data_IF_443900613409
#
_entry.id   IF_443900613409
#
_cell.length_a   1.000
_cell.length_b   1.000
_cell.length_c   1.000
_cell.angle_alpha   90.00
_cell.angle_beta   90.00
_cell.angle_gamma   90.00
#
_symmetry.space_group_name_H-M   'P 1'
#
loop_
_entity.id
_entity.type
_entity.pdbx_description
1 polymer ?
#
# COMPACT_ATOMS: atom_id res chain seq x y z
N UNK A 1 -68.34 -21.77 14.00
CA UNK A 1 -67.28 -23.16 13.61
C UNK A 1 -65.82 -22.03 12.89
N UNK A 2 -66.78 -21.10 11.77
CA UNK A 2 -65.79 -20.25 10.80
C UNK A 2 -65.30 -18.87 12.11
N UNK A 3 -65.60 -18.73 12.95
CA UNK A 3 -64.88 -18.05 14.15
C UNK A 3 -63.24 -18.20 14.53
N UNK A 4 -63.29 -19.60 14.67
CA UNK A 4 -61.64 -20.41 15.39
C UNK A 4 -60.74 -20.42 14.51
N UNK A 5 -61.16 -20.86 12.66
CA UNK A 5 -60.63 -21.07 11.55
C UNK A 5 -60.18 -19.53 11.30
N UNK A 6 -60.14 -17.97 11.40
CA UNK A 6 -59.69 -17.14 11.46
C UNK A 6 -58.90 -16.74 13.05
N UNK A 7 -58.46 -17.27 13.79
CA UNK A 7 -58.19 -16.91 15.07
C UNK A 7 -56.44 -18.05 14.96
N UNK A 8 -56.49 -19.30 13.90
CA UNK A 8 -55.33 -19.50 14.38
C UNK A 8 -54.79 -19.47 12.73
N UNK A 9 -55.55 -18.67 11.38
CA UNK A 9 -54.28 -17.69 10.52
C UNK A 9 -54.40 -16.71 11.04
N UNK A 10 -54.56 -15.75 12.03
CA UNK A 10 -54.13 -14.83 12.55
C UNK A 10 -52.25 -14.42 13.57
N UNK A 11 -52.41 -15.89 13.99
CA UNK A 11 -51.37 -16.14 14.52
C UNK A 11 -49.70 -16.63 13.48
N UNK A 12 -49.87 -16.41 12.22
CA UNK A 12 -49.09 -16.87 11.25
C UNK A 12 -48.20 -15.49 10.80
N UNK A 13 -48.83 -14.55 11.04
CA UNK A 13 -48.50 -13.23 9.92
C UNK A 13 -48.04 -12.37 11.59
N UNK A 14 -47.78 -12.73 12.48
CA UNK A 14 -46.86 -11.50 12.99
C UNK A 14 -45.44 -11.11 12.51
N UNK A 15 -45.38 -9.99 11.76
CA UNK A 15 -44.35 -9.00 11.69
C UNK A 15 -43.56 -8.86 12.94
N UNK A 16 -43.44 -9.91 14.35
CA UNK A 16 -42.57 -9.52 15.76
C UNK A 16 -41.77 -10.21 15.48
N UNK A 17 -41.82 -11.26 14.56
CA UNK A 17 -40.84 -12.74 14.92
C UNK A 17 -39.11 -12.17 14.61
N UNK A 18 -38.65 -11.92 15.97
CA UNK A 18 -37.27 -11.78 15.87
C UNK A 18 -36.33 -12.53 14.30
N UNK A 19 -36.29 -13.57 14.51
CA UNK A 19 -36.23 -14.65 12.71
C UNK A 19 -36.44 -14.13 11.69
N UNK A 20 -37.95 -12.84 11.65
CA UNK A 20 -38.29 -12.78 10.51
C UNK A 20 -37.69 -11.21 10.03
N UNK A 21 -37.31 -10.52 11.15
CA UNK A 21 -36.40 -9.17 11.22
C UNK A 21 -34.40 -9.32 11.05
N UNK A 22 -34.23 -10.47 11.67
CA UNK A 22 -32.99 -10.93 11.00
C UNK A 22 -33.09 -11.27 9.51
N UNK A 23 -33.90 -11.98 9.31
CA UNK A 23 -33.69 -12.81 7.40
C UNK A 23 -34.27 -11.86 7.14
N UNK A 24 -35.16 -10.79 7.01
CA UNK A 24 -35.25 -9.24 6.18
C UNK A 24 -33.71 -8.76 6.13
N UNK A 25 -33.46 -8.24 7.31
CA UNK A 25 -32.33 -7.44 7.26
C UNK A 25 -30.79 -8.47 6.64
N UNK A 26 -30.75 -9.52 6.58
CA UNK A 26 -29.84 -10.39 6.04
C UNK A 26 -30.06 -10.54 4.20
N UNK A 27 -31.10 -10.31 4.05
CA UNK A 27 -31.57 -10.64 2.48
C UNK A 27 -31.72 -9.03 1.70
N UNK A 28 -32.08 -8.30 2.79
CA UNK A 28 -31.75 -6.80 2.00
C UNK A 28 -30.07 -6.31 2.17
N UNK A 29 -29.79 -6.47 3.21
CA UNK A 29 -28.73 -6.05 3.30
C UNK A 29 -27.59 -6.43 2.05
N UNK A 30 -27.38 -7.89 2.17
CA UNK A 30 -26.86 -8.90 1.45
C UNK A 30 -27.32 -9.00 -0.25
N UNK A 31 -28.16 -9.35 -0.08
CA UNK A 31 -29.05 -9.24 -1.71
C UNK A 31 -29.48 -8.08 -2.33
N UNK A 32 -29.59 -6.89 -1.88
CA UNK A 32 -29.88 -5.32 -2.32
C UNK A 32 -28.94 -4.34 -1.90
N UNK A 33 -28.92 -3.76 -0.80
CA UNK A 33 -27.97 -2.84 -0.63
C UNK A 33 -26.28 -2.66 -0.48
N UNK A 34 -25.76 -3.98 -0.30
CA UNK A 34 -24.18 -4.01 -0.01
C UNK A 34 -24.00 -4.54 -2.06
N UNK A 35 -24.78 -5.09 -2.75
CA UNK A 35 -24.55 -5.29 -3.90
C UNK A 35 -25.13 -3.35 -4.72
N UNK A 36 -26.12 -2.80 -4.43
CA UNK A 36 -26.15 -1.55 -5.08
C UNK A 36 -25.12 -0.71 -4.69
N UNK A 37 -24.64 -0.57 -3.25
CA UNK A 37 -23.41 0.84 -2.91
C UNK A 37 -22.20 0.06 -3.05
N UNK A 38 -21.81 -1.14 -3.34
CA UNK A 38 -20.62 -1.76 -3.13
C UNK A 38 -20.05 -2.13 -4.26
N UNK A 39 -21.22 -2.13 -5.52
CA UNK A 39 -20.15 -3.07 -6.65
C UNK A 39 -19.81 -1.87 -7.67
N UNK A 40 -19.22 -0.72 -7.30
CA UNK A 40 -18.28 -0.11 -7.90
C UNK A 40 -16.63 -0.13 -7.19
N UNK A 41 -16.50 -0.88 -5.86
CA UNK A 41 -15.90 -0.81 -5.05
C UNK A 41 -14.47 -2.17 -5.78
N UNK A 42 -13.59 -1.77 -5.80
CA UNK A 42 -12.82 -3.16 -6.60
C UNK A 42 -12.29 -3.28 -5.56
N UNK A 43 -12.21 -4.51 -5.71
CA UNK A 43 -11.76 -5.54 -5.00
C UNK A 43 -12.71 -6.73 -3.86
N UNK A 44 -14.43 -5.63 -3.86
CA UNK A 44 -15.03 -6.22 -2.83
C UNK A 44 -15.75 -7.59 -3.49
N UNK A 45 -16.34 -7.84 -2.97
CA UNK A 45 -17.35 -9.53 -3.54
C UNK A 45 -18.27 -8.55 -4.38
N UNK A 46 -18.71 -7.83 -4.11
CA UNK A 46 -19.78 -7.12 -5.32
C UNK A 46 -19.66 -6.44 -6.15
N UNK A 47 -18.32 -6.41 -6.27
CA UNK A 47 -17.56 -5.65 -7.76
C UNK A 47 -18.19 -6.48 -9.04
N UNK A 48 -18.83 -5.65 -9.97
CA UNK A 48 -19.46 -5.89 -11.19
C UNK A 48 -18.27 -6.02 -12.30
N UNK A 49 -16.87 -6.63 -12.41
CA UNK A 49 -16.04 -6.48 -12.91
C UNK A 49 -16.60 -6.11 -14.55
N UNK A 50 -17.79 -6.86 -14.86
CA UNK A 50 -17.99 -6.88 -16.56
C UNK A 50 -18.08 -5.46 -16.66
N UNK A 51 -18.89 -4.48 -15.81
CA UNK A 51 -19.49 -3.52 -15.95
C UNK A 51 -18.32 -1.83 -15.44
N UNK A 52 -17.42 -2.31 -14.25
CA UNK A 52 -16.74 -1.39 -14.05
C UNK A 52 -14.94 -1.20 -14.28
N UNK A 53 -14.64 -2.68 -14.32
CA UNK A 53 -12.96 -2.64 -14.91
C UNK A 53 -12.56 -2.12 -15.71
N UNK A 54 -13.25 -2.09 -17.32
CA UNK A 54 -12.56 -1.40 -18.56
C UNK A 54 -12.55 -0.01 -18.54
N UNK A 55 -13.84 1.00 -18.21
CA UNK A 55 -14.21 2.10 -17.62
C UNK A 55 -12.85 2.36 -16.47
N UNK A 56 -13.27 2.00 -15.26
CA UNK A 56 -12.09 2.20 -14.31
C UNK A 56 -10.71 2.60 -14.51
N UNK A 57 -10.51 1.43 -15.78
CA UNK A 57 -8.93 1.36 -16.01
C UNK A 57 -8.41 2.12 -16.78
N UNK A 58 -9.59 2.57 -17.65
CA UNK A 58 -9.24 3.66 -18.70
C UNK A 58 -9.35 5.11 -17.74
N UNK A 59 -10.11 5.50 -17.09
CA UNK A 59 -10.36 6.66 -15.84
C UNK A 59 -8.86 6.69 -15.32
N UNK A 60 -8.76 5.09 -14.75
CA UNK A 60 -6.94 5.54 -14.55
C UNK A 60 -6.24 5.81 -14.80
N UNK A 61 -5.83 5.63 -16.59
CA UNK A 61 -5.38 5.94 -17.21
C UNK A 61 -4.94 7.33 -17.54
N UNK A 62 -5.87 7.75 -17.65
CA UNK A 62 -6.01 9.16 -18.00
C UNK A 62 -6.04 9.92 -17.14
N UNK A 63 -6.23 9.72 -15.75
CA UNK A 63 -5.79 10.51 -14.53
C UNK A 63 -4.81 10.47 -14.13
N UNK A 64 -3.53 9.15 -14.47
CA UNK A 64 -2.35 8.48 -14.05
C UNK A 64 -1.50 10.00 -15.41
N UNK A 65 -2.25 10.27 -16.84
CA UNK A 65 -1.68 10.43 -17.56
C UNK A 65 -1.50 12.10 -17.15
N UNK A 66 -2.55 12.59 -16.77
CA UNK A 66 -2.91 14.07 -16.56
C UNK A 66 -1.74 14.40 -15.57
N UNK A 67 -1.80 13.84 -14.61
CA UNK A 67 -0.88 13.62 -13.10
C UNK A 67 0.82 13.76 -13.68
N UNK A 68 0.91 12.80 -14.67
CA UNK A 68 2.33 12.73 -15.03
C UNK A 68 2.66 14.07 -15.94
N UNK A 69 1.76 14.80 -16.45
CA UNK A 69 1.76 15.89 -17.49
C UNK A 69 1.96 17.52 -15.88
N UNK A 70 0.82 17.09 -15.19
CA UNK A 70 1.10 18.43 -13.90
C UNK A 70 2.38 18.53 -13.13
N UNK A 71 2.76 17.15 -13.14
CA UNK A 71 4.13 16.87 -12.49
C UNK A 71 5.73 17.07 -13.50
N UNK A 72 5.48 16.99 -14.70
CA UNK A 72 6.51 17.66 -15.76
C UNK A 72 6.21 19.14 -15.44
N UNK A 73 5.03 19.54 -15.68
CA UNK A 73 4.79 21.10 -15.90
C UNK A 73 5.45 22.08 -14.24
N UNK A 74 5.65 21.20 -13.40
CA UNK A 74 5.62 21.35 -11.76
C UNK A 74 7.31 21.02 -11.83
N UNK A 75 7.86 20.70 -12.37
CA UNK A 75 9.41 20.85 -12.14
C UNK A 75 9.83 21.95 -13.82
N UNK A 76 8.98 21.81 -14.53
CA UNK A 76 9.74 22.88 -15.51
C UNK A 76 9.20 24.61 -14.93
N UNK A 77 8.31 24.47 -14.25
CA UNK A 77 8.09 25.87 -13.46
C UNK A 77 9.42 26.41 -12.54
N UNK A 78 9.79 24.97 -11.88
CA UNK A 78 10.78 25.20 -10.81
C UNK A 78 12.10 25.72 -11.46
N UNK A 79 11.98 25.49 -12.78
CA UNK A 79 13.60 25.24 -13.89
C UNK A 79 13.51 27.08 -14.02
N UNK A 80 12.52 27.45 -13.88
CA UNK A 80 12.14 29.24 -14.42
C UNK A 80 13.07 29.94 -13.39
N UNK A 81 13.98 30.84 -13.50
CA UNK A 81 15.27 31.32 -13.32
C UNK A 81 14.42 32.11 -11.76
N UNK A 82 14.30 31.36 -10.11
CA UNK A 82 15.14 31.91 -8.79
C UNK A 82 16.27 31.34 -8.67
N UNK A 83 16.96 31.44 -9.27
CA UNK A 83 18.38 31.00 -9.28
C UNK A 83 19.10 31.81 -7.98
N UNK A 84 18.74 31.54 -6.92
CA UNK A 84 19.78 31.93 -5.41
C UNK A 84 18.77 31.39 -4.42
N UNK A 85 20.03 30.06 -4.32
CA UNK A 85 20.49 29.97 -3.41
C UNK A 85 20.82 28.26 -3.16
N UNK A 86 21.73 28.24 -3.90
CA UNK A 86 22.61 26.58 -3.48
C UNK A 86 23.04 26.82 -1.77
N UNK A 87 22.14 26.67 -0.89
CA UNK A 87 22.63 26.62 0.56
C UNK A 87 23.45 25.30 0.90
N UNK A 88 24.51 25.43 0.78
CA UNK A 88 25.23 24.65 1.96
C UNK A 88 25.72 23.05 1.86
N UNK A 89 25.87 22.68 0.77
CA UNK A 89 27.27 21.72 2.02
C UNK A 89 27.47 21.61 3.15
N UNK A 90 26.79 20.96 4.23
CA UNK A 90 27.71 20.44 5.10
C UNK A 90 27.27 18.77 5.33
N UNK A 91 27.48 18.11 5.76
CA UNK A 91 28.20 16.68 5.67
C UNK A 91 27.15 16.30 6.65
N UNK A 92 25.73 16.40 6.40
CA UNK A 92 24.47 16.50 7.30
C UNK A 92 24.28 14.68 7.32
N UNK A 93 24.22 14.06 8.07
CA UNK A 93 23.66 12.38 7.74
C UNK A 93 22.34 12.52 7.89
N UNK A 94 21.36 12.12 6.78
CA UNK A 94 20.14 12.23 6.96
C UNK A 94 19.24 11.40 7.89
N UNK A 95 18.17 11.59 8.26
CA UNK A 95 17.28 10.64 9.56
C UNK A 95 16.71 9.91 7.93
N UNK A 96 16.41 10.25 6.98
CA UNK A 96 15.50 9.14 5.80
C UNK A 96 16.05 9.92 4.59
N UNK A 97 16.93 9.08 3.85
CA UNK A 97 16.87 9.00 2.49
C UNK A 97 15.43 8.62 1.81
N UNK A 98 14.86 9.28 1.12
CA UNK A 98 14.04 8.93 -0.14
C UNK A 98 15.13 8.20 -1.05
N UNK A 99 14.81 7.29 -1.49
CA UNK A 99 15.66 6.82 -2.89
C UNK A 99 14.96 5.92 -3.60
N UNK A 100 14.26 7.08 -5.09
CA UNK A 100 13.77 6.47 -6.24
C UNK A 100 14.40 5.95 -6.79
N UNK A 101 13.81 4.58 -7.30
CA UNK A 101 14.35 3.57 -8.37
C UNK A 101 13.77 3.78 -9.95
N UNK A 102 14.43 4.31 -10.64
CA UNK A 102 14.03 3.97 -12.00
C UNK A 102 14.17 3.69 -13.27
N UNK A 103 13.75 3.22 -14.00
CA UNK A 103 13.90 2.90 -15.54
C UNK A 103 13.51 3.81 -16.64
N UNK A 104 13.54 3.65 -17.90
CA UNK A 104 12.75 4.32 -18.51
C UNK A 104 11.15 3.81 -18.72
N UNK A 105 10.13 4.21 -18.61
CA UNK A 105 9.15 3.92 -19.10
C UNK A 105 7.99 4.49 -20.40
N UNK A 106 7.12 4.23 -20.68
CA UNK A 106 6.61 5.12 -21.75
C UNK A 106 6.15 6.68 -21.26
N UNK A 107 6.88 7.33 -21.89
CA UNK A 107 7.11 8.84 -22.03
C UNK A 107 5.67 9.49 -21.22
N UNK A 108 4.80 9.25 -21.84
CA UNK A 108 2.97 9.73 -21.63
C UNK A 108 3.11 9.71 -20.39
N UNK A 109 3.42 8.97 -19.45
CA UNK A 109 2.99 8.61 -18.03
C UNK A 109 3.91 9.56 -17.24
N UNK A 110 5.03 10.02 -17.77
CA UNK A 110 6.09 10.38 -16.38
C UNK A 110 5.99 9.70 -15.27
N UNK A 111 5.88 8.55 -14.76
CA UNK A 111 5.41 8.22 -13.54
C UNK A 111 6.83 8.22 -12.40
N UNK A 112 8.02 8.43 -12.67
CA UNK A 112 8.77 8.67 -12.05
C UNK A 112 8.89 10.69 -11.43
N UNK A 113 8.54 11.45 -12.15
CA UNK A 113 7.89 12.97 -12.29
C UNK A 113 6.99 12.98 -11.11
N UNK A 114 6.04 12.09 -11.35
CA UNK A 114 4.73 11.72 -10.26
C UNK A 114 5.42 11.68 -9.00
N UNK A 115 6.21 10.47 -8.61
CA UNK A 115 6.54 10.31 -7.65
C UNK A 115 7.41 11.39 -6.98
N UNK A 116 8.54 11.77 -7.39
CA UNK A 116 9.30 13.08 -7.63
C UNK A 116 8.44 14.61 -6.75
N UNK A 117 7.92 14.65 -7.57
CA UNK A 117 6.88 15.76 -7.31
C UNK A 117 6.41 15.80 -6.46
N UNK A 118 5.14 14.64 -5.96
CA UNK A 118 4.69 14.45 -4.58
C UNK A 118 5.62 14.10 -3.40
N UNK A 119 6.52 13.26 -3.24
CA UNK A 119 7.50 13.42 -2.27
C UNK A 119 8.18 14.95 -2.00
N UNK A 120 8.40 15.66 -3.19
CA UNK A 120 9.08 16.65 -2.82
C UNK A 120 8.19 18.16 -2.22
N UNK A 121 7.03 18.18 -2.76
CA UNK A 121 5.89 18.99 -2.22
C UNK A 121 5.61 18.54 -0.83
N UNK A 122 5.28 17.42 -0.49
CA UNK A 122 5.27 16.77 0.91
C UNK A 122 6.43 17.03 1.81
N UNK A 123 7.63 17.12 1.40
CA UNK A 123 8.95 17.42 2.13
C UNK A 123 8.61 19.02 2.21
N UNK A 124 8.12 19.75 1.71
CA UNK A 124 8.19 21.37 1.61
C UNK A 124 7.11 21.45 2.73
N UNK A 125 6.09 21.05 2.89
CA UNK A 125 4.96 20.79 3.57
C UNK A 125 4.94 20.71 4.93
N UNK A 126 6.16 19.49 5.03
CA UNK A 126 6.65 19.12 5.96
C UNK A 126 7.76 20.11 7.48
N UNK A 127 8.30 21.06 6.29
CA UNK A 127 9.05 21.99 6.78
C UNK A 127 10.04 21.45 7.99
N UNK A 128 10.21 22.55 9.14
CA UNK A 128 11.53 21.75 9.96
C UNK A 128 10.92 20.62 10.37
N UNK A 129 9.97 19.56 10.73
CA UNK A 129 10.47 18.39 11.13
C UNK A 129 10.88 17.46 10.09
N UNK A 130 10.79 17.68 8.78
CA UNK A 130 11.64 16.98 7.52
C UNK A 130 13.26 17.55 7.15
N UNK A 131 13.34 18.77 8.18
CA UNK A 131 14.45 19.60 7.75
C UNK A 131 15.71 17.97 7.14
N UNK A 132 16.08 16.77 8.36
CA UNK A 132 16.77 16.02 8.22
C UNK A 132 16.65 14.89 6.92
N UNK A 133 15.44 14.89 6.35
CA UNK A 133 15.75 14.15 5.05
C UNK A 133 15.92 14.86 3.60
N UNK A 134 16.41 13.79 3.31
CA UNK A 134 17.04 14.06 1.74
C UNK A 134 15.82 13.12 0.25
N UNK A 135 16.67 13.18 -0.52
CA UNK A 135 15.88 12.76 -1.79
C UNK A 135 16.88 12.18 -2.86
N UNK A 136 17.01 11.17 -3.38
CA UNK A 136 17.89 10.62 -4.24
C UNK A 136 17.21 9.86 -5.31
N UNK A 137 17.97 10.22 -6.43
CA UNK A 137 17.23 9.67 -7.87
C UNK A 137 18.62 7.98 -8.37
N UNK A 138 18.15 6.85 -8.25
CA UNK A 138 18.71 6.20 -9.03
C UNK A 138 18.45 5.47 -10.27
N UNK A 139 19.07 5.47 -11.16
CA UNK A 139 19.03 5.68 -12.27
C UNK A 139 19.64 4.51 -12.70
N UNK A 140 18.55 2.89 -12.77
CA UNK A 140 18.86 1.69 -13.49
C UNK A 140 18.61 1.50 -14.81
N UNK A 141 18.43 2.73 -15.45
CA UNK A 141 18.62 2.58 -17.19
C UNK A 141 19.84 1.84 -18.23
N UNK A 142 19.69 1.16 -18.66
CA UNK A 142 20.83 0.47 -19.35
C UNK A 142 21.91 1.82 -19.94
N UNK A 143 21.41 2.73 -20.58
CA UNK A 143 21.59 3.86 -21.24
C UNK A 143 21.06 4.77 -20.25
N UNK A 144 21.78 5.40 -19.12
CA UNK A 144 21.11 6.76 -18.44
C UNK A 144 20.90 7.56 -19.48
N UNK A 145 21.50 8.05 -20.80
CA UNK A 145 21.50 9.19 -21.45
C UNK A 145 19.76 9.30 -21.70
N UNK A 146 19.56 8.20 -22.23
CA UNK A 146 17.71 7.87 -22.82
C UNK A 146 17.09 8.55 -21.49
N UNK A 147 16.83 8.39 -20.92
CA UNK A 147 16.18 9.09 -19.67
C UNK A 147 15.50 10.48 -19.31
N UNK A 148 14.85 10.65 -20.53
CA UNK A 148 14.31 12.31 -20.56
C UNK A 148 13.61 12.79 -19.02
N UNK A 149 13.13 12.00 -18.00
CA UNK A 149 12.51 12.33 -17.26
C UNK A 149 13.85 12.67 -16.05
N UNK A 150 14.41 11.79 -16.01
CA UNK A 150 15.85 11.83 -14.91
C UNK A 150 16.75 12.50 -15.13
N UNK A 151 17.01 13.22 -16.42
CA UNK A 151 17.76 14.45 -16.98
C UNK A 151 17.12 15.82 -16.40
N UNK A 152 15.91 16.18 -16.67
CA UNK A 152 14.85 17.10 -15.96
C UNK A 152 15.36 17.08 -14.70
N UNK A 153 14.56 16.06 -13.89
CA UNK A 153 14.91 15.82 -12.36
C UNK A 153 16.45 16.09 -11.75
N UNK A 154 17.94 15.73 -12.52
CA UNK A 154 18.94 16.00 -12.43
C UNK A 154 19.23 17.57 -11.80
N UNK A 155 18.55 18.03 -12.56
CA UNK A 155 18.57 19.66 -11.83
C UNK A 155 18.64 20.66 -10.56
N UNK A 156 17.76 19.22 -9.96
CA UNK A 156 17.04 19.16 -8.79
C UNK A 156 17.28 18.63 -7.55
N UNK A 157 17.48 17.17 -8.32
CA UNK A 157 18.29 16.19 -7.05
C UNK A 157 19.00 15.59 -7.66
N UNK A 158 20.26 15.27 -6.33
CA UNK A 158 21.02 14.05 -7.22
C UNK A 158 20.81 12.87 -7.39
N UNK A 159 21.86 12.30 -8.43
CA UNK A 159 21.31 11.16 -9.26
C UNK A 159 22.42 10.64 -9.39
N UNK A 160 22.12 9.05 -8.93
CA UNK A 160 23.41 7.77 -9.20
C UNK A 160 22.49 6.85 -10.23
N UNK A 161 23.79 6.85 -11.63
CA UNK A 161 23.28 5.99 -12.61
C UNK A 161 24.15 4.82 -12.57
N UNK A 162 23.72 3.75 -12.55
CA UNK A 162 24.14 2.25 -13.17
C UNK A 162 24.51 2.45 -14.48
N UNK A 163 25.50 2.76 -14.70
CA UNK A 163 25.78 2.92 -15.98
C UNK A 163 26.48 1.68 -16.67
N UNK A 164 25.67 1.03 -17.31
CA UNK A 164 26.19 -0.46 -18.73
C UNK A 164 26.85 0.16 -19.89
N UNK A 165 27.00 0.80 -20.10
CA UNK A 165 27.49 1.74 -22.00
C UNK A 165 28.60 1.01 -21.72
N UNK A 166 28.76 0.13 -22.64
CA UNK A 166 30.25 -0.81 -23.23
C UNK A 166 30.50 -2.04 -22.26
N UNK A 167 29.28 -2.37 -21.31
CA UNK A 167 29.34 -3.76 -21.11
C UNK A 167 28.51 -4.70 -21.74
N UNK A 168 28.69 -5.90 -22.46
CA UNK A 168 28.43 -6.47 -23.51
C UNK A 168 27.22 -6.74 -22.42
N UNK A 169 25.85 -7.20 -23.00
CA UNK A 169 24.40 -7.41 -21.57
C UNK A 169 24.65 -9.20 -21.67
N UNK A 170 25.11 -9.36 -21.15
CA UNK A 170 25.01 -11.02 -20.24
C UNK A 170 23.17 -11.34 -21.03
N UNK A 171 23.59 -11.77 -21.97
CA UNK A 171 22.32 -12.47 -22.58
C UNK A 171 21.91 -13.65 -21.78
N UNK A 172 22.54 -13.72 -20.67
CA UNK A 172 21.85 -15.25 -19.53
C UNK A 172 20.91 -14.72 -18.34
N UNK A 173 21.40 -12.49 -18.55
CA UNK A 173 20.99 -12.47 -17.48
C UNK A 173 18.83 -12.29 -17.24
N UNK A 174 18.63 -12.84 -16.21
CA UNK A 174 17.02 -12.53 -16.89
C UNK A 174 16.59 -11.50 -16.05
N UNK A 175 15.24 -10.71 -16.53
CA UNK A 175 15.42 -9.74 -16.32
C UNK A 175 15.23 -9.81 -14.72
N UNK A 176 14.38 -10.82 -13.68
CA UNK A 176 14.20 -10.89 -11.83
C UNK A 176 15.18 -10.36 -11.95
N UNK A 177 16.57 -11.13 -12.23
CA UNK A 177 18.16 -11.09 -11.95
C UNK A 177 18.55 -9.28 -12.06
N UNK A 178 18.14 -8.84 -13.14
CA UNK A 178 18.44 -7.65 -13.52
C UNK A 178 17.90 -7.23 -12.11
N UNK A 179 16.44 -6.72 -11.89
CA UNK A 179 15.85 -6.33 -11.24
C UNK A 179 15.94 -6.35 -9.71
N UNK A 180 16.82 -7.53 -9.32
CA UNK A 180 17.47 -7.52 -7.88
C UNK A 180 18.65 -6.99 -7.76
N UNK A 181 19.63 -7.05 -8.59
CA UNK A 181 20.89 -6.48 -8.66
C UNK A 181 20.50 -4.70 -8.58
N UNK A 182 19.78 -4.29 -9.74
CA UNK A 182 19.46 -2.58 -9.87
C UNK A 182 18.87 -2.56 -8.13
N UNK A 183 18.27 -3.00 -7.49
CA UNK A 183 17.77 -2.74 -6.04
C UNK A 183 18.77 -3.65 -5.26
N UNK A 184 19.94 -3.40 -5.48
CA UNK A 184 20.89 -4.02 -4.44
C UNK A 184 21.50 -2.67 -4.71
N UNK A 185 21.93 -2.30 -5.78
CA UNK A 185 23.13 -1.32 -6.51
C UNK A 185 22.34 0.21 -5.54
N UNK A 186 21.21 0.25 -5.55
CA UNK A 186 20.33 1.52 -5.48
C UNK A 186 20.79 1.41 -3.98
N UNK A 187 20.24 0.53 -2.98
CA UNK A 187 20.68 0.64 -1.65
C UNK A 187 21.80 0.87 -1.43
N UNK A 188 23.10 0.44 -2.26
CA UNK A 188 24.24 0.55 -1.66
C UNK A 188 25.06 1.81 -1.83
N UNK A 189 24.06 2.35 -2.78
CA UNK A 189 24.55 4.18 -3.30
C UNK A 189 23.95 4.80 -2.29
N UNK A 190 23.01 4.68 -1.99
CA UNK A 190 21.79 5.39 -0.52
C UNK A 190 23.27 5.18 0.38
N UNK A 191 23.75 4.10 0.52
CA UNK A 191 24.27 3.54 2.09
C UNK A 191 25.59 5.14 1.47
N UNK A 192 26.29 5.02 0.40
CA UNK A 192 27.74 5.27 -0.05
C UNK A 192 28.10 6.94 0.22
N UNK A 193 26.57 7.24 -0.45
CA UNK A 193 26.69 8.92 -1.30
C UNK A 193 26.15 9.41 0.48
N UNK A 194 25.29 9.17 1.57
CA UNK A 194 24.59 9.75 2.01
C UNK A 194 24.78 9.40 3.83
N UNK A 195 24.96 8.12 3.95
CA UNK A 195 25.07 7.29 4.93
C UNK A 195 23.81 7.36 5.71
N UNK A 196 22.69 7.59 5.51
CA UNK A 196 21.28 7.82 5.90
C UNK A 196 21.32 7.09 7.51
N UNK A 197 20.59 7.29 8.06
CA UNK A 197 20.05 6.61 9.92
C UNK A 197 18.96 5.26 8.72
N UNK A 198 18.08 5.89 8.24
CA UNK A 198 16.82 5.08 7.35
C UNK A 198 17.14 5.44 5.92
N UNK A 199 16.80 4.66 4.98
CA UNK A 199 16.61 4.35 3.51
C UNK A 199 15.26 4.29 3.46
N UNK A 200 14.35 5.14 2.79
CA UNK A 200 12.98 4.47 2.04
C UNK A 200 13.22 4.68 0.27
N UNK A 201 13.24 3.23 0.05
CA UNK A 201 13.21 2.76 -1.70
C UNK A 201 12.24 2.81 -1.81
N UNK A 202 11.73 3.41 -2.42
CA UNK A 202 10.60 3.39 -3.75
C UNK A 202 10.57 3.06 -4.85
N UNK A 203 10.38 2.25 -5.79
CA UNK A 203 10.30 2.81 -7.04
C UNK A 203 9.23 3.31 -8.04
N UNK A 204 9.71 4.05 -9.32
CA UNK A 204 8.81 4.80 -9.93
C UNK A 204 7.72 5.02 -9.91
N UNK A 205 6.66 4.23 -9.91
CA UNK A 205 5.47 4.13 -9.85
C UNK A 205 4.74 3.56 -8.33
N UNK A 206 5.21 4.36 -7.29
CA UNK A 206 4.91 4.21 -6.30
C UNK A 206 4.93 5.84 -5.54
N UNK A 207 3.39 6.07 -5.74
CA UNK A 207 3.10 7.51 -5.37
C UNK A 207 2.75 7.78 -4.02
N UNK A 208 3.73 8.80 -2.60
CA UNK A 208 3.03 8.71 -1.30
C UNK A 208 1.63 8.74 -1.12
N UNK A 209 1.63 8.60 -0.02
CA UNK A 209 0.02 9.24 0.59
C UNK A 209 0.72 10.75 1.45
N UNK A 210 -0.28 11.58 1.60
CA UNK A 210 -0.20 12.91 2.29
C UNK A 210 0.09 12.86 3.54
N UNK A 211 0.15 11.76 4.39
CA UNK A 211 0.33 11.81 5.59
C UNK A 211 1.49 11.33 5.88
N UNK A 212 2.23 10.50 4.74
CA UNK A 212 3.26 9.74 4.65
C UNK A 212 4.23 9.91 5.70
N UNK A 213 4.60 11.25 5.47
CA UNK A 213 5.62 11.99 6.58
C UNK A 213 5.21 12.03 8.10
N UNK A 214 4.01 12.37 8.46
CA UNK A 214 3.83 12.42 9.45
C UNK A 214 3.74 11.00 10.22
N UNK A 215 2.95 9.67 9.45
CA UNK A 215 3.37 8.53 9.77
C UNK A 215 4.30 7.90 10.31
N UNK A 216 5.49 8.47 9.59
CA UNK A 216 6.68 7.34 9.24
C UNK A 216 7.61 8.49 11.11
N UNK A 217 7.28 9.86 11.26
CA UNK A 217 7.83 10.56 11.84
C UNK A 217 7.30 9.77 13.67
N UNK A 218 5.49 9.20 13.26
CA UNK A 218 5.50 8.89 14.72
C UNK A 218 6.33 7.60 14.99
N UNK A 219 5.54 6.11 13.64
CA UNK A 219 6.55 5.52 13.81
C UNK A 219 7.93 5.58 14.35
N UNK A 220 9.10 6.33 14.06
CA UNK A 220 10.51 6.64 14.20
C UNK A 220 10.76 6.72 16.00
N UNK A 221 9.62 7.82 15.87
CA UNK A 221 9.76 7.92 17.75
C UNK A 221 9.07 6.84 18.61
N UNK A 222 7.91 6.66 17.68
CA UNK A 222 6.86 6.15 18.96
C UNK A 222 6.65 4.59 19.20
N UNK A 223 7.77 3.86 17.92
CA UNK A 223 7.52 2.05 17.80
C UNK A 223 9.02 1.71 17.48
N UNK A 224 9.53 2.59 16.67
CA UNK A 224 10.88 1.55 16.13
C UNK A 224 11.56 1.27 17.09
N UNK A 225 11.76 2.22 18.34
CA UNK A 225 12.31 2.06 19.06
C UNK A 225 11.96 0.57 20.82
N UNK A 226 10.96 0.31 19.98
CA UNK A 226 10.42 -1.11 20.55
C UNK A 226 11.38 -2.66 20.11
N UNK A 227 11.38 -3.18 21.03
CA UNK A 227 12.68 -4.39 20.79
C UNK A 227 12.34 -5.45 20.04
N UNK A 228 11.29 -5.79 19.58
CA UNK A 228 10.51 -6.57 18.64
C UNK A 228 11.00 -5.60 17.34
N UNK A 229 10.54 -4.81 16.73
CA UNK A 229 10.79 -3.66 16.02
C UNK A 229 12.07 -3.20 15.79
N UNK A 230 12.99 -2.88 16.46
CA UNK A 230 14.05 -2.60 16.55
C UNK A 230 15.28 -3.08 15.53
N UNK A 231 15.38 -4.14 15.53
CA UNK A 231 16.39 -5.03 14.83
C UNK A 231 15.61 -6.00 12.84
N UNK A 232 14.36 -5.15 12.62
CA UNK A 232 13.89 -5.37 11.65
C UNK A 232 14.46 -5.47 10.56
N UNK A 233 14.50 -6.50 9.22
CA UNK A 233 15.54 -6.00 8.67
C UNK A 233 14.54 -5.33 7.32
N UNK A 234 13.17 -5.12 7.27
CA UNK A 234 12.80 -4.26 6.48
C UNK A 234 11.04 -3.93 7.00
N UNK A 235 10.73 -2.78 6.56
CA UNK A 235 8.83 -2.10 6.54
C UNK A 235 8.24 -1.93 5.78
N UNK A 236 7.84 -2.73 5.06
CA UNK A 236 6.92 -2.59 3.98
C UNK A 236 5.70 -1.31 4.07
N UNK A 237 5.67 -0.63 3.11
CA UNK A 237 4.84 0.59 3.19
C UNK A 237 3.96 0.89 2.03
N UNK A 238 3.85 -0.59 1.79
CA UNK A 238 2.55 -0.84 0.38
C UNK A 238 2.83 -2.87 0.38
N UNK A 239 1.34 -2.77 0.40
CA UNK A 239 0.60 -4.34 -0.30
C UNK A 239 -0.29 -4.46 -0.81
N UNK A 240 -0.89 -4.93 -1.52
CA UNK A 240 -1.74 -5.19 -2.52
C UNK A 240 -3.16 -5.38 -2.00
N UNK A 241 -4.04 -4.68 -2.37
CA UNK A 241 -5.57 -4.37 -1.35
C UNK A 241 -5.97 -6.06 -1.58
N UNK A 242 -5.91 -5.89 -2.61
CA UNK A 242 -6.44 -7.40 -3.36
C UNK A 242 -6.24 -8.85 -2.44
N UNK A 243 -4.93 -8.75 -1.80
CA UNK A 243 -4.21 -9.96 -1.16
C UNK A 243 -4.71 -9.42 0.61
N UNK A 244 -5.09 -8.29 0.88
CA UNK A 244 -5.42 -7.82 2.38
C UNK A 244 -6.47 -8.54 2.45
N UNK A 245 -7.67 -9.14 2.90
CA UNK A 245 -8.71 -9.67 3.39
C UNK A 245 -8.43 -10.74 4.52
N UNK A 246 -9.83 -10.39 5.55
CA UNK A 246 -9.36 -11.45 6.58
C UNK A 246 -9.46 -12.79 6.65
N UNK A 247 -10.29 -13.20 5.19
CA UNK A 247 -9.94 -14.54 5.12
C UNK A 247 -8.62 -15.11 4.70
N UNK A 248 -7.57 -14.66 4.83
CA UNK A 248 -6.27 -14.94 4.49
C UNK A 248 -5.60 -15.63 5.88
N UNK A 249 -4.43 -16.73 5.56
CA UNK A 249 -3.96 -17.47 6.58
C UNK A 249 -2.93 -16.69 8.04
N UNK A 250 -2.84 -15.19 7.60
CA UNK A 250 -2.18 -14.57 8.97
C UNK A 250 -3.09 -14.10 9.68
N UNK A 251 -2.38 -14.64 11.21
CA UNK A 251 -3.51 -14.95 12.47
C UNK A 251 -4.39 -13.12 12.91
N UNK A 252 -3.22 -12.61 12.57
CA UNK A 252 -3.55 -10.97 13.24
C UNK A 252 -4.50 -10.86 12.45
N UNK A 253 -5.20 -10.89 11.53
CA UNK A 253 -6.24 -10.81 10.42
C UNK A 253 -7.68 -11.09 10.84
N UNK A 254 -7.00 -12.61 11.18
CA UNK A 254 -8.13 -13.38 11.55
C UNK A 254 -8.76 -12.66 13.20
N UNK A 255 -7.68 -12.37 13.92
CA UNK A 255 -8.01 -11.71 15.30
C UNK A 255 -8.44 -10.09 15.60
N UNK A 256 -8.35 -9.44 14.59
CA UNK A 256 -8.95 -8.06 13.80
C UNK A 256 -10.51 -8.42 13.78
N UNK A 257 -10.55 -9.87 12.71
CA UNK A 257 -11.89 -10.12 12.47
C UNK A 257 -12.83 -10.22 13.07
N UNK A 258 -12.46 -11.25 13.92
CA UNK A 258 -12.97 -11.73 15.61
C UNK A 258 -13.20 -10.58 16.20
N UNK A 259 -12.25 -9.59 16.87
CA UNK A 259 -12.57 -8.71 17.50
C UNK A 259 -13.58 -7.50 17.00
N UNK A 260 -13.39 -7.56 15.74
CA UNK A 260 -14.59 -6.79 15.19
C UNK A 260 -16.35 -7.43 15.56
N UNK A 261 -16.53 -8.37 14.70
CA UNK A 261 -17.20 -9.47 15.10
C UNK A 261 -17.92 -8.92 16.93
N UNK A 262 -16.90 -9.38 17.94
CA UNK A 262 -17.34 -9.24 19.47
C UNK A 262 -17.36 -7.79 20.23
N UNK A 263 -17.32 -6.97 18.85
CA UNK A 263 -17.35 -5.65 19.76
C UNK A 263 -18.60 -5.53 19.17
N UNK A 264 -19.06 -5.32 17.49
CA UNK A 264 -20.18 -4.92 16.66
C UNK A 264 -21.13 -5.82 17.07
N UNK A 265 -21.30 -7.10 17.39
CA UNK A 265 -22.29 -7.95 18.23
C UNK A 265 -23.30 -7.64 19.21
N UNK A 266 -22.51 -7.13 20.34
CA UNK A 266 -22.88 -6.76 21.94
C UNK A 266 -23.66 -4.93 20.71
N UNK A 267 -23.07 -4.48 20.27
CA UNK A 267 -23.43 -2.80 20.28
C UNK A 267 -24.83 -3.27 19.70
N UNK A 268 -24.58 -3.63 18.14
CA UNK A 268 -25.53 -3.94 17.13
C UNK A 268 -27.11 -4.64 17.99
N UNK A 269 -26.84 -5.78 18.61
CA UNK A 269 -27.57 -6.37 19.42
C UNK A 269 -28.45 -5.44 20.81
N UNK A 270 -27.72 -4.59 21.01
CA UNK A 270 -28.59 -3.32 22.11
C UNK A 270 -29.00 -2.83 21.68
N UNK A 271 -28.59 -2.17 20.42
CA UNK A 271 -29.65 -1.17 18.86
C UNK A 271 -30.42 -1.88 18.92
N UNK A 272 -30.55 -2.98 18.31
CA UNK A 272 -31.60 -4.31 17.78
C UNK A 272 -32.97 -4.01 19.01
N UNK A 273 -32.93 -4.44 20.30
CA UNK A 273 -33.32 -4.67 21.45
C UNK A 273 -33.79 -2.92 21.66
N UNK A 274 -33.06 -1.88 21.90
CA UNK A 274 -33.72 -1.02 22.14
C UNK A 274 -35.05 -0.63 21.03
N UNK A 275 -34.49 -0.48 19.72
CA UNK A 275 -35.59 -0.15 18.61
C UNK A 275 -36.55 -1.58 18.45
N UNK A 276 -36.67 -2.66 19.18
CA UNK A 276 -37.60 -3.36 19.08
C UNK A 276 -38.36 -3.97 20.20
N UNK A 277 -37.93 -2.83 21.40
CA UNK A 277 -38.62 -2.67 22.54
C UNK A 277 -38.44 -3.90 23.55
N UNK A 278 -37.08 -4.92 23.37
CA UNK A 278 -37.06 -6.21 23.80
C UNK A 278 -36.51 -5.88 25.16
N UNK A 279 -36.60 -6.89 26.26
CA UNK A 279 -36.39 -6.90 27.50
C UNK A 279 -34.79 -7.23 27.41
N UNK A 280 -34.20 -7.78 26.87
CA UNK A 280 -32.36 -7.61 27.31
C UNK A 280 -31.77 -8.35 25.49
N UNK A 281 -30.54 -8.13 25.72
CA UNK A 281 -29.96 -8.88 24.23
C UNK A 281 -29.53 -10.13 24.99
N UNK A 282 -30.04 -11.12 24.31
CA UNK A 282 -29.51 -12.83 24.31
C UNK A 282 -28.17 -12.89 23.38
N UNK A 283 -27.62 -13.90 23.94
CA UNK A 283 -26.60 -14.85 23.43
C UNK A 283 -26.98 -15.04 21.50
N UNK A 284 -27.54 -15.87 21.61
CA UNK A 284 -28.18 -16.04 20.04
C UNK A 284 -27.77 -14.46 19.28
N UNK A 285 -28.44 -13.55 19.99
CA UNK A 285 -28.98 -12.05 18.71
C UNK A 285 -26.86 -11.52 18.35
N UNK A 286 -26.39 -11.97 19.48
CA UNK A 286 -25.18 -11.99 19.65
C UNK A 286 -24.71 -12.02 19.05
N UNK A 287 -24.72 -13.27 18.68
CA UNK A 287 -23.91 -13.98 18.00
C UNK A 287 -23.96 -13.75 16.42
N UNK A 288 -25.34 -13.68 16.18
CA UNK A 288 -26.15 -13.24 14.97
C UNK A 288 -24.99 -12.38 14.55
N UNK A 289 -25.57 -11.23 15.46
CA UNK A 289 -25.01 -9.87 14.58
C UNK A 289 -23.13 -9.62 14.56
N UNK A 290 -22.29 -10.14 15.63
CA UNK A 290 -20.88 -10.45 14.97
C UNK A 290 -21.09 -11.51 14.33
N UNK A 291 -21.36 -12.14 13.75
CA UNK A 291 -21.22 -13.32 12.02
C UNK A 291 -21.96 -12.24 11.02
N UNK A 292 -23.11 -11.26 11.62
CA UNK A 292 -22.97 -10.33 10.37
C UNK A 292 -22.28 -9.69 10.15
N UNK A 293 -21.76 -8.72 10.97
CA UNK A 293 -20.83 -8.11 11.13
C UNK A 293 -19.60 -8.07 10.12
N UNK A 294 -18.95 -9.47 10.86
CA UNK A 294 -17.67 -10.15 10.11
C UNK A 294 -18.02 -10.71 8.63
N UNK A 295 -19.27 -11.08 8.34
CA UNK A 295 -19.42 -11.58 6.57
C UNK A 295 -19.76 -9.80 5.55
N UNK A 296 -19.85 -9.02 6.71
CA UNK A 296 -20.20 -7.80 5.72
C UNK A 296 -18.98 -7.32 5.41
N UNK A 297 -18.27 -6.84 6.57
CA UNK A 297 -16.80 -6.45 6.35
C UNK A 297 -15.74 -7.22 5.68
N UNK A 298 -15.39 -8.77 5.88
CA UNK A 298 -14.95 -9.61 4.23
C UNK A 298 -15.38 -8.83 2.84
N UNK A 299 -16.94 -9.12 3.00
CA UNK A 299 -17.95 -9.02 1.21
C UNK A 299 -16.95 -7.56 0.93
N UNK A 300 -17.46 -6.81 2.00
CA UNK A 300 -16.90 -5.13 1.63
C UNK A 300 -15.76 -5.07 0.78
N UNK A 301 -14.94 -5.66 1.89
CA UNK A 301 -13.18 -5.43 1.76
C UNK A 301 -12.61 -5.04 3.14
N UNK A 302 -11.78 -6.04 3.79
CA UNK A 302 -10.65 -5.31 4.85
C UNK A 302 -10.06 -3.91 4.57
N UNK A 303 -9.56 -3.98 3.58
CA UNK A 303 -8.84 -2.95 3.09
C UNK A 303 -9.42 -1.45 2.83
N UNK A 304 -10.51 -1.24 2.73
CA UNK A 304 -12.19 -0.25 3.17
C UNK A 304 -12.17 0.01 4.00
N UNK A 305 -11.94 -0.76 4.96
CA UNK A 305 -11.85 -1.03 7.10
C UNK A 305 -10.79 0.27 7.04
N UNK A 306 -9.64 -0.34 6.76
CA UNK A 306 -8.19 0.01 7.19
C UNK A 306 -7.83 1.76 7.00
N UNK A 307 -8.58 1.80 5.89
CA UNK A 307 -8.89 3.12 5.52
C UNK A 307 -9.02 4.69 6.82
N UNK A 308 -10.15 3.89 7.96
CA UNK A 308 -10.48 4.24 8.75
C UNK A 308 -9.42 5.18 10.00
N UNK A 309 -7.83 3.89 9.45
CA UNK A 309 -6.88 4.43 10.76
C UNK A 309 -5.99 5.45 10.26
N UNK A 310 -6.05 5.86 8.49
CA UNK A 310 -5.60 7.49 8.36
C UNK A 310 -6.30 8.70 9.11
N UNK A 311 -7.35 8.81 9.92
CA UNK A 311 -7.87 9.57 10.60
C UNK A 311 -6.82 10.34 11.72
N UNK A 312 -5.52 9.30 11.99
CA UNK A 312 -4.64 9.73 12.84
C UNK A 312 -3.14 8.89 12.69
N UNK A 313 -1.65 9.64 13.13
CA UNK A 313 -0.75 8.33 12.26
C UNK A 313 -0.49 7.66 13.55
N UNK A 314 -1.21 7.45 15.11
CA UNK A 314 -1.19 6.23 16.35
C UNK A 314 -2.18 5.39 15.71
N UNK A 315 -2.98 5.65 14.87
CA UNK A 315 -4.00 4.38 14.40
C UNK A 315 -3.32 3.84 13.39
N UNK A 316 -2.37 3.59 12.78
CA UNK A 316 -1.90 2.86 12.00
C UNK A 316 -1.15 1.85 12.58
N UNK A 317 -1.39 0.67 12.10
CA UNK A 317 -0.76 -0.73 12.40
C UNK A 317 0.61 -0.81 12.14
N UNK A 318 1.37 -1.74 12.63
CA UNK A 318 2.76 -2.61 12.23
C UNK A 318 2.74 -4.09 12.27
N UNK A 319 2.39 -4.66 11.49
CA UNK A 319 2.41 -6.41 11.49
C UNK A 319 3.23 -7.26 10.68
N UNK A 320 3.58 -8.15 11.08
CA UNK A 320 4.48 -8.94 10.30
C UNK A 320 4.34 -8.90 8.89
N UNK A 321 5.04 -8.81 7.89
CA UNK A 321 4.92 -8.47 6.43
C UNK A 321 5.00 -10.04 6.13
N UNK A 322 4.29 -10.05 4.97
CA UNK A 322 4.15 -11.22 3.91
C UNK A 322 5.11 -11.18 2.50
N UNK A 323 4.66 -12.11 2.20
CA UNK A 323 5.32 -12.48 0.38
C UNK A 323 5.92 -11.72 -0.35
N UNK A 324 4.68 -11.09 -1.02
CA UNK A 324 4.41 -10.00 -2.08
C UNK A 324 5.24 -8.50 -1.65
N UNK A 325 5.90 -8.01 -3.05
CA UNK A 325 5.38 -6.86 -3.22
C UNK A 325 6.69 -5.86 -2.32
N UNK A 326 7.50 -5.19 -3.11
CA UNK A 326 8.49 -4.32 -2.67
C UNK A 326 8.69 -2.90 -3.49
N UNK A 327 7.22 -2.34 -4.00
CA UNK A 327 7.54 -0.87 -4.59
C UNK A 327 7.29 0.02 -3.24
N UNK A 328 7.75 0.36 -2.07
CA UNK A 328 8.23 0.98 -1.07
C UNK A 328 8.90 0.10 0.11
N UNK A 329 9.88 0.21 0.19
CA UNK A 329 10.35 -0.34 1.53
C UNK A 329 11.01 0.37 2.20
N UNK A 330 11.19 0.53 3.52
CA UNK A 330 12.22 1.02 4.28
C UNK A 330 12.86 0.50 5.37
N UNK A 331 14.59 0.85 5.65
CA UNK A 331 15.68 -0.19 5.43
C UNK A 331 16.09 0.87 6.75
N UNK A 332 16.37 0.44 7.99
CA UNK A 332 17.66 0.64 8.40
C UNK A 332 18.80 0.80 8.07
N UNK A 333 19.45 1.23 8.23
CA UNK A 333 20.78 1.51 7.01
C UNK A 333 21.49 0.04 7.78
N UNK A 334 21.88 -0.25 8.69
CA UNK A 334 22.10 -1.61 9.58
C UNK A 334 21.75 -2.83 8.65
N UNK A 335 20.58 -2.66 8.54
CA UNK A 335 19.66 -3.80 8.09
C UNK A 335 19.62 -3.73 6.29
N UNK A 336 19.80 -2.42 5.87
CA UNK A 336 20.14 -2.21 4.39
C UNK A 336 21.03 -3.23 3.78
N UNK A 337 22.51 -3.05 4.77
CA UNK A 337 23.95 -3.67 4.73
C UNK A 337 23.02 -5.28 4.66
N UNK A 338 22.88 -6.08 5.51
CA UNK A 338 22.27 -6.81 5.73
C UNK A 338 21.68 -7.88 4.54
N UNK A 339 20.12 -6.80 4.25
CA UNK A 339 19.83 -7.30 2.66
C UNK A 339 20.08 -7.21 1.57
N UNK A 340 20.94 -6.04 0.97
CA UNK A 340 21.81 -6.33 0.27
C UNK A 340 23.24 -7.33 -0.08
N UNK A 341 23.88 -7.86 1.43
CA UNK A 341 24.57 -8.52 1.45
C UNK A 341 23.90 -10.31 1.11
N UNK A 342 22.76 -10.31 1.61
CA UNK A 342 21.95 -11.61 1.54
C UNK A 342 21.89 -12.02 0.06
N UNK A 343 20.78 -10.56 -0.33
CA UNK A 343 20.55 -10.54 -2.07
C UNK A 343 21.82 -11.03 -3.12
N UNK A 344 23.00 -10.52 -3.01
CA UNK A 344 24.00 -11.19 -3.23
C UNK A 344 24.45 -12.41 -3.57
N UNK A 345 23.90 -13.03 -2.53
CA UNK A 345 24.30 -14.72 -2.14
C UNK A 345 23.33 -15.61 -2.76
N UNK A 346 22.51 -14.93 -3.25
CA UNK A 346 20.98 -15.69 -4.57
C UNK A 346 20.44 -14.86 -5.74
N UNK A 347 20.07 -16.36 -6.64
CA UNK A 347 19.98 -16.01 -7.97
C UNK A 347 18.25 -15.78 -8.58
N UNK A 348 17.62 -15.10 -8.59
CA UNK A 348 16.57 -14.58 -9.31
C UNK A 348 16.17 -15.45 -10.30
N UNK A 349 15.04 -15.72 -10.43
CA UNK A 349 14.13 -16.25 -11.60
C UNK A 349 12.75 -16.42 -11.45
N UNK A 350 12.30 -16.50 -13.18
CA UNK A 350 10.96 -16.43 -12.67
C UNK A 350 10.17 -17.41 -11.51
N UNK A 351 9.16 -16.82 -10.60
CA UNK A 351 8.52 -17.88 -9.66
C UNK A 351 9.73 -17.15 -8.35
N UNK A 352 10.55 -16.54 -8.59
CA UNK A 352 11.59 -16.47 -7.52
C UNK A 352 11.98 -14.89 -7.63
N UNK A 353 11.39 -14.23 -7.42
CA UNK A 353 11.83 -12.66 -7.59
C UNK A 353 12.43 -11.86 -6.48
N UNK A 354 13.07 -10.72 -6.67
CA UNK A 354 13.40 -10.22 -5.31
C UNK A 354 12.34 -9.99 -3.79
N UNK A 355 11.27 -9.74 -4.17
CA UNK A 355 10.08 -10.09 -2.90
C UNK A 355 10.38 -11.73 -2.35
N UNK A 356 9.82 -12.48 -2.81
CA UNK A 356 10.34 -13.66 -2.79
C UNK A 356 11.75 -14.11 -2.39
N UNK A 357 12.31 -13.46 -2.92
CA UNK A 357 13.96 -13.63 -2.13
C UNK A 357 13.90 -13.07 -0.90
N UNK A 358 13.53 -11.64 -0.96
CA UNK A 358 13.72 -10.93 0.62
C UNK A 358 12.92 -11.89 1.91
N UNK A 359 11.55 -12.34 1.21
CA UNK A 359 10.66 -12.66 2.12
C UNK A 359 11.22 -14.45 2.84
N UNK A 360 11.93 -14.78 1.64
CA UNK A 360 12.83 -16.34 2.24
C UNK A 360 13.99 -16.34 3.24
N UNK A 361 14.52 -15.28 2.77
CA UNK A 361 15.44 -14.71 4.14
C UNK A 361 14.99 -14.51 5.41
N UNK A 362 13.56 -14.34 5.70
CA UNK A 362 13.06 -13.86 7.41
C UNK A 362 13.47 -15.11 8.10
N UNK A 363 12.71 -16.88 7.16
CA UNK A 363 12.66 -17.80 7.98
C UNK A 363 14.53 -18.18 8.16
N UNK A 364 14.68 -18.24 6.62
CA UNK A 364 16.42 -18.49 6.55
C UNK A 364 17.71 -18.22 7.17
N UNK A 365 17.65 -16.89 8.10
CA UNK A 365 18.16 -16.28 8.72
C UNK A 365 17.79 -15.67 9.88
N UNK A 366 16.79 -15.86 10.43
CA UNK A 366 16.25 -15.65 11.46
C UNK A 366 15.43 -14.24 11.82
N UNK A 367 15.23 -13.29 10.77
CA UNK A 367 14.86 -11.67 10.47
C UNK A 367 13.82 -11.87 10.63
N UNK A 368 13.32 -10.57 11.25
CA UNK A 368 12.17 -10.28 10.64
C UNK A 368 11.83 -9.18 10.25
N UNK A 369 10.75 -9.01 9.19
CA UNK A 369 10.12 -7.77 8.80
C UNK A 369 8.54 -7.71 8.84
N UNK A 370 8.05 -6.24 8.51
CA UNK A 370 6.78 -6.03 9.08
C UNK A 370 6.48 -5.15 7.75
N UNK A 371 5.14 -4.58 7.43
CA UNK A 371 4.21 -3.97 7.16
C UNK A 371 3.67 -3.08 7.57
N UNK A 372 3.41 -1.89 7.13
CA UNK A 372 2.66 -0.53 8.01
C UNK A 372 1.03 -0.43 7.15
N UNK A 373 0.14 -0.88 8.08
CA UNK A 373 -1.45 -0.77 7.43
C UNK A 373 -1.96 0.40 7.78
N UNK A 374 -2.84 1.46 7.47
CA UNK A 374 -2.72 0.97 5.61
C UNK A 374 -1.52 1.46 4.99
N UNK A 375 -1.24 1.34 3.49
CA UNK A 375 -0.64 1.71 2.68
C UNK A 375 -0.21 3.26 2.78
N UNK A 376 0.84 3.75 3.04
CA UNK A 376 1.53 4.93 2.77
C UNK A 376 1.97 5.33 1.41
N UNK A 377 2.15 4.51 0.53
CA UNK A 377 2.00 5.00 -1.04
C UNK A 377 0.33 4.17 -2.04
N UNK A 378 0.33 4.59 -3.05
CA UNK A 378 -0.53 4.28 -3.77
C UNK A 378 0.64 3.67 -5.45
N UNK A 379 0.33 2.29 -5.94
CA UNK A 379 0.71 1.65 -6.89
C UNK A 379 0.21 2.51 -7.93
N UNK A 380 0.54 3.39 -9.17
CA UNK A 380 0.33 3.33 -10.22
C UNK A 380 1.05 2.76 -11.37
N UNK A 381 1.68 2.01 -11.56
CA UNK A 381 1.96 1.65 -12.52
C UNK A 381 1.41 0.70 -12.92
N UNK A 382 0.68 0.85 -14.17
CA UNK A 382 -0.04 -0.41 -15.14
C UNK A 382 1.12 -0.51 -16.11
N UNK A 383 1.76 -0.13 -16.26
CA UNK A 383 2.99 -0.33 -17.51
C UNK A 383 3.78 -0.44 -17.03
N UNK A 384 4.25 -1.72 -16.91
CA UNK A 384 5.37 -3.24 -16.44
C UNK A 384 6.07 -2.72 -17.18
N UNK A 385 7.21 -2.52 -16.53
CA UNK A 385 9.11 -2.69 -17.32
C UNK A 385 9.13 -3.96 -17.59
N UNK A 386 8.87 -5.22 -16.63
CA UNK A 386 8.61 -6.49 -16.80
C UNK A 386 7.88 -7.28 -18.28
N UNK A 387 6.57 -6.63 -18.29
CA UNK A 387 5.46 -7.08 -19.02
C UNK A 387 4.76 -6.33 -19.99
N UNK A 388 5.30 -6.34 -21.84
CA UNK A 388 5.02 -5.66 -22.44
C UNK A 388 2.82 -6.10 -22.70
N UNK A 389 2.52 -5.37 -22.13
CA UNK A 389 0.82 -4.90 -21.91
C UNK A 389 0.46 -4.02 -22.83
N UNK A 390 -0.09 -3.98 -23.58
CA UNK A 390 -1.12 -2.91 -24.44
C UNK A 390 -2.07 -2.08 -24.29
N UNK A 391 -2.32 -3.22 -23.30
CA UNK A 391 -3.90 -2.95 -22.71
C UNK A 391 -4.12 -3.06 -21.08
N UNK A 392 -3.38 -2.68 -20.49
CA UNK A 392 -3.42 -3.07 -18.67
C UNK A 392 -4.47 -2.80 -17.87
N UNK A 393 -5.36 -3.30 -16.96
CA UNK A 393 -6.26 -3.05 -16.12
C UNK A 393 -5.48 -3.16 -14.60
N UNK A 394 -6.59 -2.89 -14.06
CA UNK A 394 -6.60 -2.72 -12.90
C UNK A 394 -6.62 -3.84 -11.50
N UNK A 395 -6.31 -4.93 -12.06
CA UNK A 395 -6.50 -6.50 -11.52
C UNK A 395 -5.90 -6.83 -10.87
#
# INVERSE_FOLDING_TARGET
>A
MLHQAWQLCGKWCRWSSPFIHLLTLTVVTFGVLAPLICHRLLHSYFYLRRWHLNPMSQEFLEQSQQEGQDALRYFEKMQMPNASEASGSDAFQPLLLVTIVTVQRRNDFHYVLQVASHFHRLLQKCGARCQSHRMLLCNVESDPSSHEDVRLLSSFFPVVSRDRTGENPDPSLNQFEKEKQDYIFCLEQSLLVYNPEYILLVEDDAVPEEEIFSVLQHLFSARFSKPYLRDALYFKLYHPERLQRYFNPEPMRILEWLGLGMFLGPVLTCAYCRAAGRAGPSWCLVAFFALYSMALSELVGRHYGLELRRLHPALYNVVPASECCTPAMLFPAASARRASGYLRGLRCRQGFAKDTALYSLLRAKGENAFVVEPNLVRHVGMYSSLRLNGNPKLL
#
